data_IF_964509789310
#
_entry.id   IF_964509789310
#
_cell.length_a   1.000
_cell.length_b   1.000
_cell.length_c   1.000
_cell.angle_alpha   90.00
_cell.angle_beta   90.00
_cell.angle_gamma   90.00
#
_symmetry.space_group_name_H-M   'P 1'
#
loop_
_entity.id
_entity.type
_entity.pdbx_description
1 polymer ?
#
# COMPACT_ATOMS: atom_id res chain seq x y z
N UNK A 1 11.69 3.88 9.81
CA UNK A 1 12.61 4.71 8.69
C UNK A 1 11.74 4.41 7.40
N UNK A 2 10.31 4.49 7.39
CA UNK A 2 9.75 4.03 6.05
C UNK A 2 9.79 4.80 4.44
N UNK A 3 10.27 6.52 4.82
CA UNK A 3 10.32 7.53 3.87
C UNK A 3 12.01 6.81 3.02
N UNK A 4 12.69 6.42 3.58
CA UNK A 4 14.56 6.48 3.08
C UNK A 4 14.32 5.28 1.86
N UNK A 5 13.94 4.66 1.64
CA UNK A 5 13.70 3.75 0.61
C UNK A 5 12.89 4.46 -0.67
N UNK A 6 12.02 5.12 -0.86
CA UNK A 6 11.34 5.95 -1.88
C UNK A 6 11.73 6.90 -2.11
N UNK A 7 12.44 7.57 -1.12
CA UNK A 7 13.61 8.71 -1.26
C UNK A 7 14.75 8.15 -2.53
N UNK A 8 15.42 7.14 -1.92
CA UNK A 8 16.44 6.59 -2.40
C UNK A 8 16.10 6.54 -3.69
N UNK A 9 15.12 5.24 -4.13
CA UNK A 9 14.55 4.77 -5.57
C UNK A 9 14.06 6.03 -6.69
N UNK A 10 13.49 7.28 -6.12
CA UNK A 10 13.09 8.10 -6.43
C UNK A 10 14.86 9.31 -7.10
N UNK A 11 15.42 9.35 -5.75
CA UNK A 11 16.77 9.99 -6.46
C UNK A 11 17.08 9.25 -7.25
N UNK A 12 17.24 7.84 -7.61
CA UNK A 12 18.29 7.10 -8.52
C UNK A 12 17.18 7.18 -9.85
N UNK A 13 15.73 7.32 -9.93
CA UNK A 13 14.95 6.95 -11.24
C UNK A 13 15.36 8.58 -11.38
N UNK A 14 15.23 9.49 -10.83
CA UNK A 14 15.94 10.98 -11.50
C UNK A 14 16.98 11.39 -12.20
N UNK A 15 18.00 10.36 -11.98
CA UNK A 15 18.95 10.39 -12.30
C UNK A 15 19.32 9.31 -13.49
N UNK A 16 18.39 8.50 -14.04
CA UNK A 16 18.18 7.15 -14.52
C UNK A 16 17.94 7.86 -15.86
N UNK A 17 18.34 8.28 -17.37
CA UNK A 17 17.71 8.99 -18.61
C UNK A 17 16.65 7.69 -19.01
N UNK A 18 16.83 6.16 -18.98
CA UNK A 18 16.07 4.82 -19.36
C UNK A 18 15.21 4.83 -18.08
N UNK A 19 14.76 5.33 -17.14
CA UNK A 19 13.43 4.71 -16.46
C UNK A 19 12.12 5.19 -16.99
N UNK A 20 11.62 4.35 -17.04
CA UNK A 20 10.26 4.40 -17.56
C UNK A 20 8.96 5.52 -17.08
N UNK A 21 9.57 6.89 -17.37
CA UNK A 21 8.65 7.96 -16.44
C UNK A 21 7.18 8.12 -17.52
N UNK A 22 6.27 7.11 -17.33
CA UNK A 22 5.08 6.69 -17.99
C UNK A 22 4.17 7.62 -17.24
N UNK A 23 3.82 8.24 -16.16
CA UNK A 23 2.70 8.57 -15.55
C UNK A 23 1.29 8.80 -15.83
N UNK A 24 0.60 8.00 -14.83
CA UNK A 24 -0.48 7.72 -15.92
C UNK A 24 -2.06 8.59 -14.84
N UNK A 25 -2.63 8.79 -15.28
CA UNK A 25 -3.82 9.60 -15.09
C UNK A 25 -4.15 9.70 -13.36
N UNK A 26 -4.02 8.48 -13.15
CA UNK A 26 -4.34 7.81 -11.85
C UNK A 26 -3.01 8.28 -10.86
N UNK A 27 -1.86 8.50 -11.01
CA UNK A 27 -1.14 8.71 -10.53
C UNK A 27 -0.73 10.34 -9.91
N UNK A 28 -1.47 10.90 -10.96
CA UNK A 28 -2.01 12.34 -10.29
C UNK A 28 -3.25 12.13 -9.67
N UNK A 29 -4.29 11.32 -9.72
CA UNK A 29 -5.60 11.89 -8.97
C UNK A 29 -4.58 11.26 -7.36
N UNK A 30 -3.57 10.14 -7.48
CA UNK A 30 -3.20 9.78 -6.30
C UNK A 30 -2.31 10.65 -5.93
N UNK A 31 -1.66 11.68 -6.35
CA UNK A 31 -0.79 12.73 -5.85
C UNK A 31 -1.35 13.75 -5.25
N UNK A 32 -2.75 14.43 -6.31
CA UNK A 32 -3.47 15.33 -5.79
C UNK A 32 -4.48 14.61 -4.10
N UNK A 33 -4.72 13.61 -4.25
CA UNK A 33 -5.20 13.27 -2.81
C UNK A 33 -4.30 12.74 -1.85
N UNK A 34 -3.21 12.87 -2.17
CA UNK A 34 -2.03 12.80 -0.89
C UNK A 34 -1.71 14.60 -0.47
N UNK A 35 -1.70 15.33 -1.61
CA UNK A 35 -1.89 16.47 -0.96
C UNK A 35 -3.10 17.18 -0.43
N UNK A 36 -4.09 16.91 -0.65
CA UNK A 36 -5.24 17.01 0.22
C UNK A 36 -5.86 16.62 1.42
N UNK A 37 -4.83 15.06 1.74
CA UNK A 37 -4.81 14.36 2.88
C UNK A 37 -3.40 15.51 3.91
N UNK A 38 -2.46 15.78 3.61
CA UNK A 38 -1.60 16.38 3.62
C UNK A 38 -2.02 18.00 4.58
N UNK A 39 -2.96 18.54 4.13
CA UNK A 39 -3.62 19.90 4.18
C UNK A 39 -4.84 19.75 5.46
N UNK A 40 -5.77 18.83 4.93
CA UNK A 40 -6.58 18.02 5.57
C UNK A 40 -6.21 17.82 7.20
N UNK A 41 -5.12 16.87 7.18
CA UNK A 41 -4.45 16.76 8.34
C UNK A 41 -3.60 17.91 9.22
N UNK A 42 -3.00 18.91 8.56
CA UNK A 42 -2.70 20.17 9.31
C UNK A 42 -3.84 20.87 9.88
N UNK A 43 -5.10 21.12 8.86
CA UNK A 43 -6.33 21.89 9.83
C UNK A 43 -7.08 20.99 10.86
N UNK A 44 -6.99 20.20 11.21
CA UNK A 44 -7.77 18.95 11.66
C UNK A 44 -7.24 18.90 13.15
N UNK A 45 -5.81 18.77 13.29
CA UNK A 45 -5.34 18.71 15.01
C UNK A 45 -5.22 17.49 15.54
N UNK A 46 -6.27 16.58 15.19
CA UNK A 46 -6.33 15.90 15.97
C UNK A 46 -6.69 14.43 15.26
N UNK A 47 -5.80 13.45 16.30
CA UNK A 47 -4.41 12.13 16.11
C UNK A 47 -5.86 11.60 15.26
N UNK A 48 -7.54 11.31 15.36
CA UNK A 48 -7.95 9.88 15.30
C UNK A 48 -8.32 9.85 13.90
N UNK A 49 -8.41 11.68 13.43
CA UNK A 49 -8.93 12.11 11.87
C UNK A 49 -7.76 11.88 11.46
N UNK A 50 -6.51 12.21 11.71
CA UNK A 50 -5.27 12.04 10.83
C UNK A 50 -4.84 10.52 10.52
N UNK A 51 -5.37 9.52 11.33
CA UNK A 51 -5.52 8.04 11.04
C UNK A 51 -6.27 7.62 10.30
N UNK A 52 -7.75 8.13 9.87
CA UNK A 52 -8.64 7.74 9.20
C UNK A 52 -8.50 8.70 7.40
N UNK A 53 -8.01 9.32 7.57
CA UNK A 53 -7.52 10.15 6.79
C UNK A 53 -6.02 9.16 5.77
N UNK A 54 -5.41 8.91 7.05
CA UNK A 54 -3.98 8.12 6.00
C UNK A 54 -4.53 6.64 5.43
N UNK A 55 -5.30 5.53 6.66
CA UNK A 55 -5.84 4.99 6.06
C UNK A 55 -6.28 4.83 4.63
N UNK A 56 -7.35 5.59 4.56
CA UNK A 56 -8.15 6.12 2.99
C UNK A 56 -7.28 6.26 2.23
N UNK A 57 -6.32 7.31 2.41
CA UNK A 57 -5.11 7.72 1.20
C UNK A 57 -4.31 6.43 1.40
N UNK A 58 -4.37 5.49 2.32
CA UNK A 58 -3.34 4.30 1.55
C UNK A 58 -4.11 2.79 0.62
N UNK A 59 -5.24 3.00 1.59
CA UNK A 59 -6.32 2.32 0.41
C UNK A 59 -6.53 2.76 -0.77
N UNK A 60 -6.65 3.89 -1.24
CA UNK A 60 -6.97 4.47 -2.52
C UNK A 60 -5.71 3.94 -2.96
N UNK A 61 -4.27 4.31 -2.69
CA UNK A 61 -3.08 4.39 -3.07
C UNK A 61 -2.96 2.36 -3.44
N UNK A 62 -3.56 1.54 -2.52
CA UNK A 62 -3.48 -0.08 -3.13
C UNK A 62 -4.79 -0.52 -3.83
N UNK A 63 -5.43 0.59 -4.57
CA UNK A 63 -5.92 -0.23 -5.49
C UNK A 63 -5.42 -0.29 -6.85
N UNK A 64 -4.63 0.43 -7.54
CA UNK A 64 -3.76 0.00 -8.83
C UNK A 64 -3.08 -1.42 -8.71
N UNK A 65 -3.06 -1.71 -7.54
CA UNK A 65 -1.98 -2.95 -7.20
C UNK A 65 -2.65 -3.91 -6.98
N UNK A 66 -3.72 -3.67 -6.25
CA UNK A 66 -5.45 -4.63 -6.69
C UNK A 66 -5.63 -5.12 -8.06
N UNK A 67 -5.89 -3.65 -8.96
CA UNK A 67 -6.17 -4.19 -10.10
C UNK A 67 -5.16 -4.92 -10.69
N UNK A 68 -4.27 -4.49 -11.19
CA UNK A 68 -2.95 -5.27 -11.49
C UNK A 68 -2.99 -6.83 -11.31
N UNK A 69 -2.88 -6.86 -9.82
CA UNK A 69 -2.62 -7.97 -9.20
C UNK A 69 -4.04 -9.14 -10.27
N UNK A 70 -4.87 -8.22 -10.10
CA UNK A 70 -6.31 -9.27 -10.48
C UNK A 70 -6.19 -9.48 -11.76
N UNK A 71 -5.74 -8.48 -12.75
CA UNK A 71 -5.67 -8.93 -13.84
C UNK A 71 -4.27 -9.85 -14.86
N UNK A 72 -3.20 -9.25 -14.14
CA UNK A 72 -1.89 -9.84 -14.20
C UNK A 72 -1.08 -10.28 -13.09
N UNK A 73 -1.93 -10.92 -12.61
CA UNK A 73 -1.37 -12.00 -11.18
C UNK A 73 -0.13 -12.50 -11.44
N UNK A 74 0.60 -13.04 -12.56
CA UNK A 74 1.96 -13.44 -12.63
C UNK A 74 3.06 -12.10 -12.46
N UNK A 75 2.11 -10.61 -12.73
CA UNK A 75 3.64 -9.97 -12.56
C UNK A 75 3.51 -8.99 -10.84
N UNK A 76 2.94 -9.73 -10.33
CA UNK A 76 3.07 -9.57 -8.77
C UNK A 76 3.42 -10.47 -7.67
N UNK A 77 4.16 -10.30 -7.17
CA UNK A 77 4.44 -11.40 -5.93
C UNK A 77 3.74 -11.51 -4.97
N UNK A 78 2.69 -12.60 -4.42
CA UNK A 78 1.92 -12.32 -3.24
C UNK A 78 2.99 -12.74 -1.84
N UNK A 79 3.67 -13.07 -2.29
CA UNK A 79 5.28 -13.16 -1.05
C UNK A 79 5.09 -11.96 -0.01
N UNK A 80 5.66 -11.12 -1.21
CA UNK A 80 6.04 -9.75 -0.60
C UNK A 80 5.09 -9.22 0.12
N UNK A 81 3.98 -9.29 0.38
CA UNK A 81 2.87 -9.05 1.30
C UNK A 81 3.15 -9.83 2.63
N UNK A 82 3.53 -10.73 2.71
CA UNK A 82 4.49 -11.18 3.80
C UNK A 82 4.85 -10.80 4.61
N UNK A 83 6.16 -10.00 4.22
CA UNK A 83 6.84 -9.16 4.85
C UNK A 83 6.04 -8.07 5.80
N UNK A 84 5.08 -7.52 5.28
CA UNK A 84 4.17 -6.37 5.24
C UNK A 84 3.43 -7.31 6.42
N UNK A 85 2.90 -7.84 6.16
CA UNK A 85 2.09 -8.97 7.45
C UNK A 85 2.81 -9.13 8.64
N UNK A 86 4.23 -9.54 8.54
CA UNK A 86 4.98 -9.39 9.71
C UNK A 86 5.30 -8.52 10.23
N UNK A 87 5.38 -7.33 9.49
CA UNK A 87 6.13 -5.92 9.86
C UNK A 87 4.65 -5.45 10.54
N UNK A 88 3.66 -5.45 10.39
CA UNK A 88 2.78 -4.89 11.01
C UNK A 88 2.55 -5.64 12.21
N UNK A 89 2.70 -6.60 12.11
CA UNK A 89 2.55 -7.94 13.31
C UNK A 89 3.21 -7.69 14.60
N UNK A 90 5.02 -7.13 14.12
CA UNK A 90 5.11 -6.36 14.94
C UNK A 90 4.63 -5.17 15.34
N UNK A 91 4.33 -4.47 15.03
CA UNK A 91 3.98 -3.17 15.42
C UNK A 91 3.04 -3.01 16.91
N UNK A 92 2.36 -3.95 17.04
CA UNK A 92 1.76 -4.70 18.48
C UNK A 92 2.13 -5.01 19.08
N UNK A 93 3.48 -5.20 19.67
CA UNK A 93 4.11 -5.03 20.63
C UNK A 93 5.14 -3.31 21.51
N UNK A 94 4.93 -2.54 20.01
CA UNK A 94 5.17 -1.34 20.37
C UNK A 94 3.59 -0.15 20.86
N UNK A 95 2.45 -1.18 20.81
CA UNK A 95 1.16 -0.63 21.81
C UNK A 95 1.39 -0.37 23.14
N UNK A 96 1.64 0.95 23.74
CA UNK A 96 1.35 1.13 24.88
C UNK A 96 0.10 1.19 25.57
N UNK A 97 -0.77 2.04 24.85
CA UNK A 97 -1.77 2.45 24.80
C UNK A 97 -2.89 1.99 23.75
N UNK A 98 -3.89 0.92 24.17
CA UNK A 98 -5.44 0.24 23.31
C UNK A 98 -5.85 1.14 22.60
N UNK A 99 -5.37 2.43 22.25
CA UNK A 99 -5.95 3.31 21.52
C UNK A 99 -6.11 3.69 19.99
N UNK A 100 -7.28 3.89 19.69
CA UNK A 100 -7.21 3.72 17.98
C UNK A 100 -6.57 4.28 17.69
N UNK A 101 -5.28 5.54 17.63
CA UNK A 101 -4.68 5.74 16.88
C UNK A 101 -3.33 4.95 16.88
N UNK A 102 -3.24 3.83 17.92
CA UNK A 102 -1.74 2.96 17.69
C UNK A 102 -2.21 1.93 17.20
N UNK A 103 -3.63 1.21 17.27
CA UNK A 103 -3.96 -0.10 16.91
C UNK A 103 -4.55 0.07 15.37
N UNK A 104 -5.21 0.93 14.69
CA UNK A 104 -6.05 0.95 13.85
C UNK A 104 -5.81 0.85 12.19
N UNK A 105 -4.04 1.28 12.04
CA UNK A 105 -3.04 1.35 11.00
C UNK A 105 -2.38 -0.02 10.98
N UNK A 106 -2.22 -0.65 12.04
CA UNK A 106 -1.37 -1.82 12.03
C UNK A 106 -2.39 -3.37 11.62
N UNK A 107 -3.86 -2.78 12.03
CA UNK A 107 -4.87 -3.67 11.96
C UNK A 107 -5.18 -3.77 10.54
N UNK A 108 -5.07 -2.60 9.46
CA UNK A 108 -5.87 -2.15 8.57
C UNK A 108 -4.35 -2.88 8.10
N UNK A 109 -3.21 -2.41 7.99
CA UNK A 109 -1.96 -3.25 6.83
C UNK A 109 -2.29 -5.06 7.04
N UNK A 110 -2.42 -5.48 8.11
CA UNK A 110 -2.52 -6.73 7.98
C UNK A 110 -3.80 -7.36 7.15
N UNK A 111 -4.82 -6.66 7.24
CA UNK A 111 -5.92 -6.96 6.25
C UNK A 111 -5.36 -6.84 5.01
N UNK A 112 -5.03 -5.59 4.92
CA UNK A 112 -5.11 -5.29 3.50
C UNK A 112 -3.75 -6.64 2.86
N UNK A 113 -2.64 -6.39 3.36
CA UNK A 113 -1.53 -7.91 3.17
C UNK A 113 -2.08 -9.16 2.93
N UNK A 114 -3.24 -9.53 3.63
CA UNK A 114 -3.93 -10.60 3.51
C UNK A 114 -4.85 -10.30 2.74
N UNK A 115 -5.47 -9.96 2.15
CA UNK A 115 -6.31 -9.49 0.88
C UNK A 115 -5.62 -9.50 -0.32
N UNK A 116 -4.20 -8.56 -0.24
CA UNK A 116 -3.45 -9.24 -1.20
C UNK A 116 -2.92 -10.19 -1.58
N UNK A 117 -2.22 -10.64 -0.85
CA UNK A 117 -1.70 -11.96 -0.68
C UNK A 117 -2.52 -13.39 -1.53
N UNK A 118 -4.05 -13.28 -1.07
CA UNK A 118 -5.19 -14.54 -1.09
C UNK A 118 -5.48 -13.78 -2.49
N UNK A 119 -5.88 -12.29 -2.96
CA UNK A 119 -6.41 -12.27 -4.61
C UNK A 119 -5.43 -12.86 -5.29
N UNK A 120 -4.15 -12.25 -5.16
CA UNK A 120 -2.90 -12.57 -6.10
C UNK A 120 -2.71 -13.97 -6.53
N UNK A 121 -2.43 -14.03 -5.12
CA UNK A 121 -1.74 -16.09 -4.80
C UNK A 121 -3.24 -17.11 -5.64
N UNK A 122 -4.49 -16.33 -5.56
CA UNK A 122 -5.46 -17.29 -5.40
C UNK A 122 -5.97 -17.32 -7.00
N UNK A 123 -6.08 -15.52 -7.52
CA UNK A 123 -6.01 -15.86 -9.05
C UNK A 123 -5.46 -16.49 -9.81
N UNK A 124 -3.93 -16.63 -9.38
CA UNK A 124 -2.71 -17.41 -10.08
C UNK A 124 -3.09 -18.51 -10.09
N UNK A 125 -3.46 -19.19 -8.95
CA UNK A 125 -4.11 -21.15 -9.03
C UNK A 125 -4.78 -21.02 -9.80
N UNK A 126 -6.21 -20.12 -9.51
CA UNK A 126 -7.01 -20.74 -11.03
C UNK A 126 -6.88 -20.45 -12.31
N UNK A 127 -6.00 -19.54 -12.39
CA UNK A 127 -5.27 -19.32 -14.19
C UNK A 127 -4.69 -20.05 -14.63
N UNK A 128 -3.74 -20.90 -13.75
CA UNK A 128 -2.71 -21.93 -13.69
C UNK A 128 -3.73 -23.24 -14.05
N UNK A 129 -4.64 -23.34 -13.37
CA UNK A 129 -5.62 -24.77 -13.69
C UNK A 129 -6.25 -24.65 -14.81
N UNK A 130 -7.19 -23.44 -15.13
CA UNK A 130 -7.47 -23.34 -16.79
C UNK A 130 -6.56 -23.48 -17.37
N UNK A 131 -5.25 -23.39 -17.41
CA UNK A 131 -4.68 -23.72 -18.60
C UNK A 131 -3.91 -25.16 -18.98
N UNK A 132 -4.46 -25.63 -18.10
CA UNK A 132 -4.17 -27.04 -17.86
C UNK A 132 -4.99 -27.99 -18.35
N UNK A 133 -6.46 -27.60 -18.18
CA UNK A 133 -7.44 -28.06 -19.24
C UNK A 133 -7.92 -27.47 -20.64
#
# INVERSE_FOLDING_TARGET
MAGFGPILVFTVACFNKAAYWKMGKFDYICGFVSILALVAWYMTKSPNVAILLAILSDALAALPTLIKGWNFPETENGFLFLGSLFSASTSFTEVHQWKLTEVAFPIYLIILSLTMMFLIEGRRNYLKHKKVL
#
